data_IF_202011191934
#
_entry.id   IF_202011191934
#
_cell.length_a   1.000
_cell.length_b   1.000
_cell.length_c   1.000
_cell.angle_alpha   90.00
_cell.angle_beta   90.00
_cell.angle_gamma   90.00
#
_symmetry.space_group_name_H-M   'P 1'
#
loop_
_entity.id
_entity.type
_entity.pdbx_description
1 polymer ?
#
# COMPACT_ATOMS: atom_id res chain seq x y z
N UNK A 1 16.21 13.46 -11.29
CA UNK A 1 15.28 14.47 -11.09
C UNK A 1 15.53 14.66 -9.44
N UNK A 2 15.64 16.01 -9.70
CA UNK A 2 15.95 16.43 -7.55
C UNK A 2 15.18 16.37 -6.86
N UNK A 3 14.87 16.00 -6.11
CA UNK A 3 13.89 16.68 -4.78
C UNK A 3 14.98 17.28 -3.40
N UNK A 4 14.75 18.74 -3.86
CA UNK A 4 15.41 19.63 -2.84
C UNK A 4 14.13 19.69 -1.62
N UNK A 5 14.89 19.51 -0.64
CA UNK A 5 13.86 19.22 0.69
C UNK A 5 14.49 20.73 1.62
N UNK A 6 14.20 21.21 1.58
CA UNK A 6 14.24 22.65 2.81
C UNK A 6 14.10 22.43 3.81
N UNK A 7 14.89 22.44 5.07
CA UNK A 7 15.08 22.27 6.48
C UNK A 7 14.73 23.53 6.95
N UNK A 8 14.09 24.04 7.48
CA UNK A 8 13.91 25.43 8.40
C UNK A 8 14.12 25.29 9.73
N UNK A 9 15.02 24.60 10.00
CA UNK A 9 15.21 24.53 11.54
C UNK A 9 16.67 24.70 11.88
N UNK A 10 17.23 25.06 13.11
CA UNK A 10 18.24 25.00 13.91
C UNK A 10 19.15 23.77 14.05
N UNK A 11 17.99 22.75 13.47
CA UNK A 11 19.51 21.20 13.66
C UNK A 11 20.04 21.29 12.71
N UNK A 12 20.93 20.52 12.88
CA UNK A 12 22.30 19.95 11.50
C UNK A 12 21.58 19.35 10.54
N UNK A 13 22.10 19.62 9.21
CA UNK A 13 21.73 18.44 7.91
C UNK A 13 21.78 16.97 8.62
N UNK A 14 22.95 16.82 9.27
CA UNK A 14 22.81 15.23 9.95
C UNK A 14 21.65 15.01 10.43
N UNK A 15 20.96 15.14 11.55
CA UNK A 15 19.80 14.90 12.59
C UNK A 15 18.81 14.64 11.77
N UNK A 16 18.39 15.64 10.78
CA UNK A 16 17.60 16.21 9.80
C UNK A 16 17.25 14.99 8.89
N UNK A 17 18.64 14.40 8.75
CA UNK A 17 19.15 13.10 7.90
C UNK A 17 18.09 12.13 7.75
N UNK A 18 18.68 11.96 9.32
CA UNK A 18 18.86 10.21 10.14
C UNK A 18 17.07 10.10 10.56
N UNK A 19 16.80 11.26 10.46
CA UNK A 19 15.20 11.65 10.85
C UNK A 19 14.12 11.31 9.52
N UNK A 20 14.78 11.95 8.46
CA UNK A 20 14.20 11.34 7.25
C UNK A 20 14.36 9.77 6.91
N UNK A 21 15.30 9.48 7.37
CA UNK A 21 15.79 8.07 7.04
C UNK A 21 14.85 6.96 7.58
N UNK A 22 15.03 7.42 8.87
CA UNK A 22 14.07 6.44 9.61
C UNK A 22 12.72 6.47 9.59
N UNK A 23 12.03 7.50 9.21
CA UNK A 23 10.90 7.60 8.72
C UNK A 23 10.15 6.71 7.35
N UNK A 24 11.36 7.21 6.64
CA UNK A 24 11.25 5.95 5.63
C UNK A 24 11.51 4.90 5.55
N UNK A 25 12.37 4.43 6.35
CA UNK A 25 12.49 2.81 6.84
C UNK A 25 11.08 2.74 7.21
N UNK A 26 10.90 3.33 8.76
CA UNK A 26 9.58 2.54 8.90
C UNK A 26 8.59 2.95 8.42
N UNK A 27 8.20 3.77 7.32
CA UNK A 27 6.87 3.77 5.82
C UNK A 27 7.41 2.44 5.46
N UNK A 28 8.85 1.65 4.90
CA UNK A 28 9.01 -0.09 4.33
C UNK A 28 8.26 -0.39 5.19
N UNK A 29 8.75 -0.44 6.65
CA UNK A 29 8.17 -1.88 7.11
C UNK A 29 6.35 -1.98 7.60
N UNK A 30 5.66 -0.52 7.56
CA UNK A 30 4.64 -0.55 7.90
C UNK A 30 3.73 -0.94 6.23
N UNK A 31 4.16 -0.46 5.13
CA UNK A 31 3.67 -1.07 3.73
C UNK A 31 4.13 -2.57 3.86
N UNK A 32 5.31 -3.46 3.79
CA UNK A 32 5.34 -4.54 4.49
C UNK A 32 4.39 -5.25 4.95
N UNK A 33 3.87 -4.88 6.32
CA UNK A 33 2.97 -5.23 7.48
C UNK A 33 1.72 -5.24 6.73
N UNK A 34 1.10 -4.57 5.86
CA UNK A 34 -0.33 -3.98 5.31
C UNK A 34 -0.16 -4.28 4.25
N UNK A 35 0.54 -5.07 3.25
CA UNK A 35 0.32 -5.97 2.17
C UNK A 35 0.29 -6.99 2.87
N UNK A 36 1.24 -7.84 3.39
CA UNK A 36 0.67 -9.01 4.04
C UNK A 36 -0.67 -9.01 4.67
N UNK A 37 -1.40 -7.98 5.79
CA UNK A 37 -2.71 -8.07 6.08
C UNK A 37 -3.67 -8.77 4.87
N UNK A 38 -3.99 -7.49 3.58
CA UNK A 38 -4.38 -7.69 3.20
C UNK A 38 -4.00 -8.36 1.92
N UNK A 39 -2.91 -9.16 1.68
CA UNK A 39 -2.65 -10.36 0.94
C UNK A 39 -3.36 -11.41 1.58
N UNK A 40 -3.61 -11.38 2.89
CA UNK A 40 -4.37 -12.42 3.34
C UNK A 40 -5.77 -12.63 3.21
N UNK A 41 -6.35 -11.04 3.39
CA UNK A 41 -7.88 -11.25 3.15
C UNK A 41 -8.26 -11.42 1.88
N UNK A 42 -7.21 -11.01 0.87
CA UNK A 42 -7.62 -10.81 -0.42
C UNK A 42 -7.85 -13.02 -0.46
N UNK A 43 -6.60 -13.46 -0.21
CA UNK A 43 -6.60 -14.96 -0.22
C UNK A 43 -7.83 -15.94 -0.02
N UNK A 44 -7.78 -15.47 1.17
CA UNK A 44 -9.07 -16.10 2.04
C UNK A 44 -10.60 -15.89 1.05
N UNK A 45 -10.23 -14.82 1.00
CA UNK A 45 -11.51 -14.17 -0.28
C UNK A 45 -11.92 -15.63 -1.48
N UNK A 46 -10.52 -15.24 -2.07
CA UNK A 46 -10.51 -15.98 -3.34
C UNK A 46 -10.77 -17.80 -3.23
N UNK A 47 -10.24 -18.21 -1.69
CA UNK A 47 -10.47 -19.53 -1.83
C UNK A 47 -11.81 -19.64 -1.53
N UNK A 48 -12.65 -18.60 -0.49
CA UNK A 48 -14.07 -19.12 -0.62
C UNK A 48 -15.12 -18.92 -1.67
N UNK A 49 -14.68 -18.14 -2.25
CA UNK A 49 -15.61 -18.25 -3.30
C UNK A 49 -15.40 -18.68 -5.28
N UNK A 50 -14.02 -19.43 -4.91
CA UNK A 50 -13.02 -19.87 -5.83
C UNK A 50 -13.43 -18.98 -7.26
N UNK A 51 -12.69 -17.80 -7.01
CA UNK A 51 -12.27 -16.66 -7.85
C UNK A 51 -11.28 -15.79 -7.91
N UNK A 52 -10.51 -15.09 -8.79
CA UNK A 52 -9.58 -14.61 -8.92
C UNK A 52 -9.67 -13.03 -8.77
N UNK A 53 -9.32 -12.59 -7.87
CA UNK A 53 -9.35 -10.92 -7.09
C UNK A 53 -8.58 -9.75 -8.45
N UNK A 54 -8.16 -10.27 -8.71
CA UNK A 54 -7.55 -9.62 -10.14
C UNK A 54 -8.32 -9.38 -11.43
N UNK A 55 -9.37 -10.31 -11.53
CA UNK A 55 -10.09 -10.77 -12.86
C UNK A 55 -11.82 -9.90 -11.74
N UNK A 56 -11.86 -10.07 -10.42
CA UNK A 56 -13.10 -10.33 -10.18
C UNK A 56 -13.17 -8.53 -10.16
N UNK A 57 -12.56 -7.99 -9.06
CA UNK A 57 -12.23 -6.32 -9.28
C UNK A 57 -13.01 -5.74 -10.61
N UNK A 58 -12.57 -6.36 -11.41
CA UNK A 58 -13.01 -5.55 -13.44
C UNK A 58 -14.54 -5.42 -13.23
N UNK A 59 -14.97 -6.80 -12.98
CA UNK A 59 -15.98 -6.81 -12.62
C UNK A 59 -17.15 -6.22 -11.51
N UNK A 60 -16.54 -6.28 -10.49
CA UNK A 60 -17.27 -5.27 -9.60
C UNK A 60 -16.98 -3.47 -9.76
N UNK A 61 -16.11 -3.15 -10.21
CA UNK A 61 -15.91 -1.48 -10.45
C UNK A 61 -16.51 -1.34 -11.63
N UNK A 62 -17.02 -2.46 -12.95
CA UNK A 62 -17.78 -1.83 -13.59
C UNK A 62 -19.03 -2.07 -13.64
N UNK A 63 -19.44 -2.63 -12.15
CA UNK A 63 -21.09 -2.39 -11.60
C UNK A 63 -21.90 -3.55 -12.65
N UNK A 64 -21.11 -4.71 -12.84
CA UNK A 64 -21.61 -5.82 -13.51
C UNK A 64 -21.88 -7.01 -12.22
N UNK A 65 -22.06 -6.73 -11.02
CA UNK A 65 -21.85 -7.81 -10.01
C UNK A 65 -23.48 -6.94 -9.30
N UNK A 66 -24.05 -7.94 -8.18
CA UNK A 66 -24.65 -7.44 -7.50
C UNK A 66 -23.76 -7.06 -6.18
N UNK A 67 -24.01 -5.92 -5.42
CA UNK A 67 -23.13 -5.42 -4.26
C UNK A 67 -23.65 -5.92 -3.12
N UNK A 68 -23.23 -7.43 -2.56
CA UNK A 68 -23.05 -7.58 -0.98
C UNK A 68 -22.34 -6.93 -0.14
N UNK A 69 -22.58 -6.65 1.37
CA UNK A 69 -21.65 -6.20 1.90
C UNK A 69 -20.36 -6.72 2.77
N UNK A 70 -20.45 -8.42 1.81
CA UNK A 70 -18.90 -8.52 2.33
C UNK A 70 -17.87 -8.90 0.71
N UNK A 71 -18.73 -8.01 0.23
CA UNK A 71 -17.42 -7.72 -1.39
C UNK A 71 -16.92 -6.26 -0.88
N UNK A 72 -17.88 -5.36 -0.11
CA UNK A 72 -17.30 -4.54 0.38
C UNK A 72 -15.77 -4.34 1.20
N UNK A 73 -15.59 -5.15 1.95
CA UNK A 73 -14.77 -5.80 2.53
C UNK A 73 -13.53 -6.01 2.11
N UNK A 74 -13.61 -7.14 1.14
CA UNK A 74 -12.84 -7.62 -0.02
C UNK A 74 -12.32 -6.28 -0.94
N UNK A 75 -13.05 -5.81 -1.73
CA UNK A 75 -12.54 -4.52 -2.36
C UNK A 75 -12.01 -3.44 -1.45
N UNK A 76 -12.40 -2.97 -0.33
CA UNK A 76 -10.99 -1.94 0.54
C UNK A 76 -9.95 -2.44 0.68
N UNK A 77 -9.64 -4.39 1.01
CA UNK A 77 -8.77 -4.95 1.25
C UNK A 77 -7.69 -4.80 -0.13
N UNK A 78 -8.77 -5.33 -1.37
CA UNK A 78 -8.20 -4.98 -2.42
C UNK A 78 -6.85 -3.74 -3.29
N UNK A 79 -8.00 -2.62 -3.05
CA UNK A 79 -7.63 -1.17 -3.24
C UNK A 79 -6.54 -1.06 -2.38
N UNK A 80 -6.64 -1.44 -0.73
CA UNK A 80 -5.48 -1.26 -0.13
C UNK A 80 -3.83 -1.77 -0.84
N UNK A 81 -4.26 -3.30 -0.89
CA UNK A 81 -3.14 -3.88 -1.06
C UNK A 81 -2.68 -3.37 -2.42
N UNK A 82 -3.19 -2.77 -3.07
CA UNK A 82 -2.48 -2.54 -4.44
C UNK A 82 -1.74 -0.94 -4.19
N UNK A 83 -2.74 -0.06 -3.04
CA UNK A 83 -1.88 1.25 -3.03
C UNK A 83 -0.76 0.54 -2.46
N UNK A 84 -0.45 -0.08 -1.68
CA UNK A 84 0.39 -0.41 -0.62
C UNK A 84 1.78 -1.00 -1.55
N UNK A 85 1.36 -2.08 -2.33
CA UNK A 85 1.87 -2.64 -2.93
C UNK A 85 3.05 -1.14 -4.00
N UNK A 86 2.08 -0.49 -4.55
CA UNK A 86 2.93 0.88 -4.89
C UNK A 86 3.92 1.36 -4.26
N UNK A 87 2.96 2.24 -2.90
CA UNK A 87 3.71 2.36 -2.06
C UNK A 87 5.12 1.75 -1.70
N UNK A 88 5.41 0.61 -1.39
CA UNK A 88 6.54 0.21 -0.91
C UNK A 88 7.75 0.29 -2.07
N UNK A 89 6.66 -0.47 -3.54
CA UNK A 89 7.73 0.07 -4.76
C UNK A 89 8.74 1.58 -5.10
N UNK A 90 7.52 2.25 -4.48
CA UNK A 90 8.11 3.52 -4.66
C UNK A 90 9.28 3.75 -3.51
N UNK A 91 8.88 3.29 -2.40
CA UNK A 91 9.99 3.46 -1.52
C UNK A 91 11.49 2.85 -1.70
N UNK A 92 11.01 1.88 -1.97
CA UNK A 92 12.23 0.51 -2.64
C UNK A 92 13.63 1.22 -3.48
N UNK A 93 13.00 2.54 -4.30
CA UNK A 93 13.03 3.21 -5.28
C UNK A 93 14.15 4.41 -5.11
N UNK A 94 13.89 4.91 -3.41
CA UNK A 94 13.95 6.48 -3.12
C UNK A 94 15.47 5.62 -2.42
N UNK A 95 16.93 6.30 -3.04
CA UNK A 95 17.96 6.85 -2.42
C UNK A 95 18.47 8.01 -2.07
N UNK A 96 19.23 7.54 -0.57
CA UNK A 96 19.80 8.88 0.17
C UNK A 96 21.44 8.53 0.15
#
# INVERSE_FOLDING_TARGET
MDLVLQIDSDYSLQEASEVIRSALEHEKHLAKYKINRYSMICDEFEDQYDLVSSEFIKKFEAGELIYEDKYFEWYAAKRGLDHWKRKLALLQNIRF
#
